data_IF_629542942151
#
_entry.id   IF_629542942151
#
_cell.length_a   1.000
_cell.length_b   1.000
_cell.length_c   1.000
_cell.angle_alpha   90.00
_cell.angle_beta   90.00
_cell.angle_gamma   90.00
#
_symmetry.space_group_name_H-M   'P 1'
#
loop_
_entity.id
_entity.type
_entity.pdbx_description
1 polymer ?
#
# COMPACT_ATOMS: atom_id res chain seq x y z
N UNK A 1 -16.35 11.81 28.40
CA UNK A 1 -16.43 11.23 27.30
C UNK A 1 -18.03 11.19 26.57
N UNK A 2 -18.95 10.23 27.08
CA UNK A 2 -20.47 10.27 26.94
C UNK A 2 -21.14 11.50 26.80
N UNK A 3 -21.41 12.80 27.27
CA UNK A 3 -22.06 14.01 27.23
C UNK A 3 -21.26 14.28 25.94
N UNK A 4 -19.41 14.23 25.47
CA UNK A 4 -19.86 14.90 24.19
C UNK A 4 -20.06 14.22 23.02
N UNK A 5 -20.41 12.86 23.27
CA UNK A 5 -20.98 12.38 21.92
C UNK A 5 -22.83 12.73 21.09
N UNK A 6 -23.11 13.21 23.08
CA UNK A 6 -24.62 13.46 22.83
C UNK A 6 -24.36 15.43 22.22
N UNK A 7 -23.16 16.23 22.79
CA UNK A 7 -23.37 17.33 22.44
C UNK A 7 -23.06 17.45 20.51
N UNK A 8 -22.05 16.16 20.23
CA UNK A 8 -21.91 16.27 18.90
C UNK A 8 -23.11 15.34 18.37
N UNK A 9 -24.12 15.43 18.53
CA UNK A 9 -25.16 14.79 17.95
C UNK A 9 -24.74 13.09 17.52
N UNK A 10 -23.76 12.83 18.16
CA UNK A 10 -22.92 11.46 17.52
C UNK A 10 -23.74 10.89 18.00
N UNK A 11 -24.50 10.85 19.19
CA UNK A 11 -25.83 9.94 20.09
C UNK A 11 -26.97 10.60 20.38
N UNK A 12 -27.90 9.91 19.85
CA UNK A 12 -28.98 10.16 20.38
C UNK A 12 -29.71 10.59 21.94
N UNK A 13 -29.25 9.39 22.68
CA UNK A 13 -29.15 9.53 24.26
C UNK A 13 -28.15 8.70 24.92
N UNK A 14 -27.66 8.97 25.82
CA UNK A 14 -26.96 8.26 26.68
C UNK A 14 -27.00 6.92 27.36
N UNK A 15 -28.44 6.78 27.30
CA UNK A 15 -29.23 5.18 27.19
C UNK A 15 -28.69 4.12 26.58
N UNK A 16 -27.97 4.57 25.06
CA UNK A 16 -27.96 3.86 23.90
C UNK A 16 -26.32 3.13 24.55
N UNK A 17 -25.42 3.80 25.08
CA UNK A 17 -24.07 3.75 25.52
C UNK A 17 -24.06 2.64 26.46
N UNK A 18 -25.14 2.46 27.17
CA UNK A 18 -25.46 1.39 28.57
C UNK A 18 -24.98 0.23 27.86
N UNK A 19 -23.92 -0.40 28.66
CA UNK A 19 -24.02 -2.32 28.00
C UNK A 19 -25.23 -2.65 28.35
N UNK A 20 -26.58 -3.21 27.92
CA UNK A 20 -27.42 -4.05 28.22
C UNK A 20 -26.96 -5.17 28.80
N UNK A 21 -27.67 -5.21 30.34
CA UNK A 21 -27.22 -5.96 30.94
C UNK A 21 -28.32 -7.38 30.50
N UNK A 22 -27.83 -8.54 30.14
CA UNK A 22 -29.00 -9.33 29.59
C UNK A 22 -29.59 -10.22 30.98
N UNK A 23 -30.19 -9.93 31.40
CA UNK A 23 -30.87 -10.80 32.73
C UNK A 23 -31.14 -12.38 32.62
N UNK A 24 -30.20 -13.05 32.67
CA UNK A 24 -30.11 -14.96 32.81
C UNK A 24 -31.65 -15.50 33.72
N UNK A 25 -32.52 -15.64 32.30
CA UNK A 25 -33.29 -16.59 32.66
C UNK A 25 -33.27 -17.88 33.88
N UNK A 26 -33.73 -17.06 34.89
CA UNK A 26 -33.72 -18.28 35.92
C UNK A 26 -34.52 -19.59 35.74
N UNK A 27 -34.09 -20.20 35.80
CA UNK A 27 -34.26 -21.82 36.08
C UNK A 27 -34.45 -22.07 37.40
N UNK A 28 -36.43 -22.19 37.04
CA UNK A 28 -37.02 -22.80 38.43
C UNK A 28 -36.91 -24.43 38.01
N UNK A 29 -36.13 -25.10 38.72
CA UNK A 29 -36.52 -26.85 39.71
C UNK A 29 -35.79 -26.91 40.74
N UNK A 30 -36.77 -27.50 41.92
CA UNK A 30 -36.29 -28.07 43.09
C UNK A 30 -35.57 -29.70 42.27
N UNK A 31 -34.73 -30.42 43.32
CA UNK A 31 -34.89 -30.90 44.83
C UNK A 31 -33.24 -31.70 44.81
N UNK A 32 -32.84 -30.74 45.85
CA UNK A 32 -32.42 -31.72 47.03
C UNK A 32 -30.79 -32.36 46.84
N UNK A 33 -29.71 -32.11 47.33
CA UNK A 33 -28.82 -32.73 48.44
C UNK A 33 -28.10 -31.98 48.70
N UNK A 34 -27.17 -31.90 50.22
CA UNK A 34 -26.90 -31.04 50.80
C UNK A 34 -25.93 -30.30 50.40
N UNK A 35 -25.64 -28.92 51.17
CA UNK A 35 -24.52 -28.57 52.13
C UNK A 35 -23.22 -29.07 52.19
N UNK A 36 -22.05 -28.54 52.28
CA UNK A 36 -21.36 -27.04 52.62
C UNK A 36 -20.66 -26.22 51.97
N UNK A 37 -20.41 -24.86 52.56
CA UNK A 37 -19.80 -23.71 52.38
C UNK A 37 -18.11 -23.50 52.30
N UNK A 38 -17.38 -22.74 51.43
CA UNK A 38 -16.39 -22.83 51.43
C UNK A 38 -15.95 -21.62 50.47
N UNK A 39 -15.82 -20.62 50.92
CA UNK A 39 -15.96 -19.06 49.87
C UNK A 39 -14.38 -19.30 49.91
N UNK A 40 -13.59 -18.43 48.73
CA UNK A 40 -12.89 -17.60 48.67
C UNK A 40 -12.75 -16.24 47.89
N UNK A 41 -12.35 -15.50 48.37
CA UNK A 41 -12.61 -13.92 47.09
C UNK A 41 -10.96 -14.12 46.56
N UNK A 42 -10.90 -13.31 45.91
CA UNK A 42 -9.62 -12.66 45.17
C UNK A 42 -8.40 -13.28 44.49
N UNK A 43 -7.92 -13.32 43.31
CA UNK A 43 -7.69 -12.55 42.31
C UNK A 43 -7.10 -12.98 40.90
N UNK A 44 -7.96 -12.59 40.50
CA UNK A 44 -7.79 -12.53 38.32
C UNK A 44 -6.70 -11.51 38.01
N UNK A 45 -5.20 -11.91 38.72
CA UNK A 45 -4.57 -11.37 37.98
C UNK A 45 -3.65 -11.85 36.57
N UNK A 46 -3.37 -9.90 36.19
CA UNK A 46 -2.97 -10.56 34.30
C UNK A 46 -2.11 -11.26 33.59
N UNK A 47 -1.75 -11.22 32.23
CA UNK A 47 -0.89 -11.96 31.80
C UNK A 47 -1.53 -12.39 30.57
N UNK A 48 -1.83 -11.63 29.64
CA UNK A 48 -0.87 -10.95 28.83
C UNK A 48 0.12 -12.09 28.11
N UNK A 49 -0.16 -13.21 27.16
CA UNK A 49 0.83 -13.77 26.66
C UNK A 49 0.35 -14.10 24.88
N UNK A 50 1.11 -12.95 24.27
CA UNK A 50 1.23 -12.80 22.93
C UNK A 50 1.97 -14.34 22.79
N UNK A 51 1.61 -15.13 21.57
CA UNK A 51 2.72 -15.91 20.86
C UNK A 51 3.52 -15.13 20.06
N UNK A 52 4.90 -14.71 20.81
CA UNK A 52 6.23 -14.50 20.23
C UNK A 52 6.77 -15.14 18.92
N UNK A 53 7.22 -14.86 18.14
CA UNK A 53 8.33 -15.01 17.10
C UNK A 53 8.20 -16.56 16.43
N UNK A 54 7.55 -16.26 15.72
CA UNK A 54 8.38 -17.37 14.04
C UNK A 54 9.34 -16.35 13.26
N UNK A 55 10.48 -16.48 13.62
CA UNK A 55 11.74 -15.66 12.81
C UNK A 55 11.80 -16.44 11.94
N UNK A 56 11.34 -16.22 10.80
CA UNK A 56 11.83 -17.18 9.34
C UNK A 56 12.99 -16.77 8.38
N UNK A 57 14.58 -16.78 9.42
CA UNK A 57 15.37 -16.65 8.58
C UNK A 57 15.79 -17.35 7.46
N UNK A 58 15.38 -16.81 6.66
CA UNK A 58 15.17 -17.77 5.26
C UNK A 58 16.66 -16.66 3.93
N UNK A 59 17.52 -17.03 4.40
CA UNK A 59 18.75 -16.55 3.62
C UNK A 59 19.05 -17.47 2.56
N UNK A 60 17.99 -17.55 1.37
CA UNK A 60 18.41 -17.78 0.03
C UNK A 60 18.42 -17.07 -1.26
N UNK A 61 19.05 -16.48 -1.85
CA UNK A 61 19.49 -16.43 -3.60
C UNK A 61 18.45 -15.14 -4.26
N UNK A 62 18.77 -14.14 -4.31
CA UNK A 62 18.70 -12.59 -4.74
C UNK A 62 18.58 -12.22 -5.86
N UNK A 63 19.40 -13.71 -6.55
CA UNK A 63 20.02 -13.35 -8.51
C UNK A 63 18.94 -13.60 -9.11
N UNK A 64 17.76 -14.29 -8.84
CA UNK A 64 16.55 -14.71 -9.74
C UNK A 64 15.14 -14.11 -9.41
N UNK A 65 15.15 -13.67 -8.53
CA UNK A 65 13.79 -12.70 -8.18
C UNK A 65 13.98 -11.37 -8.83
N UNK A 66 14.81 -10.79 -9.17
CA UNK A 66 15.18 -9.27 -9.28
C UNK A 66 14.74 -9.28 -11.24
N UNK A 67 14.77 -10.56 -11.68
CA UNK A 67 14.51 -10.25 -13.01
C UNK A 67 12.73 -10.88 -13.28
N UNK A 68 11.96 -11.80 -11.98
CA UNK A 68 10.80 -11.70 -12.71
C UNK A 68 10.01 -10.31 -11.62
N UNK A 69 10.73 -10.12 -11.09
CA UNK A 69 9.56 -8.33 -10.82
C UNK A 69 10.30 -7.27 -11.12
N UNK A 70 11.10 -7.31 -12.58
CA UNK A 70 11.22 -6.24 -13.61
C UNK A 70 9.98 -6.74 -14.69
N UNK A 71 9.81 -8.35 -14.94
CA UNK A 71 9.04 -8.65 -15.90
C UNK A 71 7.79 -8.62 -15.54
N UNK A 72 7.51 -8.54 -14.40
CA UNK A 72 5.91 -8.38 -13.49
C UNK A 72 5.88 -6.59 -13.94
N UNK A 73 6.81 -5.82 -13.69
CA UNK A 73 6.66 -4.36 -13.84
C UNK A 73 6.23 -4.17 -14.88
N UNK A 74 7.02 -4.31 -15.57
CA UNK A 74 7.23 -4.06 -17.40
C UNK A 74 5.86 -4.41 -17.76
N UNK A 75 4.98 -5.87 -17.88
CA UNK A 75 3.62 -5.87 -17.84
C UNK A 75 2.46 -4.68 -17.48
N UNK A 76 2.63 -4.14 -16.07
CA UNK A 76 1.88 -3.88 -15.95
C UNK A 76 2.17 -2.33 -16.04
N UNK A 77 2.97 -1.63 -16.44
CA UNK A 77 3.39 -0.64 -16.91
C UNK A 77 2.85 -0.61 -18.86
N UNK A 78 2.82 -2.16 -19.12
CA UNK A 78 2.52 -2.06 -20.78
C UNK A 78 0.75 -2.08 -20.95
N UNK A 79 0.20 -2.55 -19.85
CA UNK A 79 -1.11 -2.55 -19.42
C UNK A 79 -1.50 -0.99 -19.40
N UNK A 80 -1.09 -0.22 -18.24
CA UNK A 80 -1.49 1.09 -18.00
C UNK A 80 -1.45 1.95 -19.39
N UNK A 81 -0.07 1.71 -20.26
CA UNK A 81 0.39 2.35 -21.42
C UNK A 81 -0.42 2.36 -22.52
N UNK A 82 -1.17 0.99 -22.96
CA UNK A 82 -2.13 0.87 -23.51
C UNK A 82 -3.86 1.31 -23.47
N UNK A 83 -3.56 1.53 -21.94
CA UNK A 83 -4.95 2.35 -21.67
C UNK A 83 -5.76 3.29 -21.92
N UNK A 84 -6.36 4.42 -21.21
CA UNK A 84 -6.68 5.18 -21.33
C UNK A 84 -5.69 6.44 -20.79
N UNK A 85 -5.63 5.83 -19.85
CA UNK A 85 -4.44 6.64 -18.46
C UNK A 85 -3.43 6.77 -18.65
N UNK A 86 -3.05 7.60 -20.12
CA UNK A 86 -1.55 7.67 -20.47
C UNK A 86 -0.98 8.79 -19.96
N UNK A 87 -1.85 9.78 -20.42
CA UNK A 87 -1.79 11.25 -20.05
C UNK A 87 -1.82 11.69 -18.21
N UNK A 88 -2.71 10.74 -17.76
CA UNK A 88 -2.18 10.39 -16.29
C UNK A 88 -0.69 10.14 -15.43
N UNK A 89 -0.15 8.81 -16.54
CA UNK A 89 1.04 8.41 -16.30
C UNK A 89 2.14 9.30 -16.09
N UNK A 90 2.02 10.45 -17.62
CA UNK A 90 2.87 11.71 -17.89
C UNK A 90 3.04 12.48 -16.49
N UNK A 91 1.25 12.98 -15.67
CA UNK A 91 0.66 13.52 -14.63
C UNK A 91 2.06 13.01 -13.78
N UNK A 92 1.78 11.65 -13.51
CA UNK A 92 2.65 11.19 -12.16
C UNK A 92 4.08 11.45 -12.53
N UNK A 93 4.56 11.37 -13.63
CA UNK A 93 6.26 11.43 -14.06
C UNK A 93 6.54 13.02 -13.47
N UNK A 94 5.52 14.14 -14.13
CA UNK A 94 5.79 15.39 -13.42
C UNK A 94 5.98 15.71 -12.19
N UNK A 95 4.86 14.48 -11.22
CA UNK A 95 4.41 14.93 -10.27
C UNK A 95 6.24 14.16 -9.16
N UNK A 96 6.86 13.63 -9.70
CA UNK A 96 7.83 12.67 -9.14
C UNK A 96 9.33 13.58 -9.51
N UNK A 97 9.44 14.24 -10.43
CA UNK A 97 10.39 14.92 -11.30
C UNK A 97 10.69 16.06 -10.42
N UNK A 98 9.02 17.19 -9.73
CA UNK A 98 8.92 17.97 -9.09
C UNK A 98 9.22 17.79 -7.47
N UNK A 99 8.40 16.39 -6.82
CA UNK A 99 9.17 15.82 -5.83
C UNK A 99 10.92 15.75 -5.78
N UNK A 100 11.57 15.09 -6.67
CA UNK A 100 12.92 15.04 -6.51
C UNK A 100 13.37 16.41 -6.75
N UNK A 101 13.10 17.21 -7.25
CA UNK A 101 13.56 18.68 -7.51
C UNK A 101 13.95 19.25 -5.93
N UNK A 102 12.37 19.09 -5.60
CA UNK A 102 12.12 19.61 -3.59
C UNK A 102 13.23 19.48 -3.08
N UNK A 103 13.03 18.08 -3.16
CA UNK A 103 14.07 17.03 -2.27
C UNK A 103 15.73 17.12 -2.24
N UNK A 104 16.17 17.94 -3.08
CA UNK A 104 17.43 18.11 -3.79
C UNK A 104 17.79 19.43 -3.10
N UNK A 105 16.46 20.05 -2.95
CA UNK A 105 17.24 21.37 -2.25
C UNK A 105 17.11 21.51 -0.67
N UNK A 106 16.33 20.19 -0.11
CA UNK A 106 16.03 20.55 1.28
C UNK A 106 16.36 18.96 1.91
N UNK A 107 16.72 19.00 3.40
CA UNK A 107 17.08 17.20 3.28
C UNK A 107 15.92 16.58 4.49
N UNK A 108 15.29 17.90 4.74
CA UNK A 108 14.03 17.55 5.60
C UNK A 108 12.87 17.34 5.01
N UNK A 109 12.64 15.84 4.53
CA UNK A 109 11.31 15.51 3.27
C UNK A 109 9.96 15.11 4.04
N UNK A 110 9.27 16.00 3.58
CA UNK A 110 7.46 15.20 4.16
C UNK A 110 7.01 14.83 3.21
N UNK A 111 6.06 13.61 3.43
CA UNK A 111 4.86 12.84 2.91
C UNK A 111 4.29 13.69 1.57
N UNK A 112 4.32 13.90 0.40
CA UNK A 112 3.80 14.43 -0.45
C UNK A 112 2.34 13.78 -1.02
N UNK A 113 1.36 14.30 -0.99
CA UNK A 113 0.04 14.30 -1.29
C UNK A 113 -0.38 14.90 -3.05
N UNK A 114 -1.06 13.20 -3.29
CA UNK A 114 -0.65 13.48 -4.95
C UNK A 114 -2.41 13.86 -5.11
N UNK A 115 -2.64 15.21 -5.37
CA UNK A 115 -3.80 16.17 -5.31
C UNK A 115 -3.82 16.03 -6.78
N UNK A 116 -5.27 15.58 -7.20
CA UNK A 116 -5.67 15.56 -8.39
C UNK A 116 -6.64 16.63 -8.79
N UNK A 117 -6.23 17.04 -10.05
CA UNK A 117 -7.26 18.36 -10.46
C UNK A 117 -8.31 18.43 -11.68
N UNK A 118 -7.70 17.12 -11.80
CA UNK A 118 -9.23 16.94 -13.00
C UNK A 118 -9.73 15.46 -12.84
N UNK A 119 -10.88 15.50 -13.49
CA UNK A 119 -11.87 13.59 -13.44
C UNK A 119 -10.75 12.70 -13.42
N UNK A 120 -10.39 12.71 -14.39
CA UNK A 120 -9.79 11.87 -15.61
C UNK A 120 -8.55 11.06 -14.54
N UNK A 121 -7.92 12.39 -13.68
CA UNK A 121 -6.52 11.51 -12.53
C UNK A 121 -7.21 10.80 -11.93
N UNK A 122 -8.47 11.95 -11.18
CA UNK A 122 -9.37 11.01 -9.87
C UNK A 122 -9.69 9.62 -10.77
N UNK A 123 -10.43 9.36 -11.97
CA UNK A 123 -10.82 8.25 -12.16
C UNK A 123 -9.52 6.76 -12.31
N UNK A 124 -8.25 7.63 -13.30
CA UNK A 124 -7.17 6.76 -12.86
C UNK A 124 -6.49 6.03 -11.38
N UNK A 125 -6.89 7.26 -10.56
CA UNK A 125 -6.73 6.67 -9.43
C UNK A 125 -7.75 5.74 -8.82
N UNK A 126 -8.32 5.63 -9.33
CA UNK A 126 -9.77 4.65 -9.05
C UNK A 126 -9.17 3.11 -9.97
N UNK A 127 -8.65 2.76 -11.18
CA UNK A 127 -8.27 1.44 -11.80
C UNK A 127 -7.16 0.89 -10.97
N UNK A 128 -7.44 -0.13 -11.00
CA UNK A 128 -6.48 -1.13 -10.30
C UNK A 128 -5.56 -1.48 -10.57
N UNK A 129 -5.23 -1.32 -12.07
CA UNK A 129 -3.88 -1.79 -12.88
C UNK A 129 -3.48 -0.26 -12.60
N UNK A 130 -3.57 0.62 -12.68
CA UNK A 130 -2.88 2.21 -12.20
C UNK A 130 -2.58 2.11 -11.07
N UNK A 131 -3.29 1.58 -10.00
CA UNK A 131 -3.22 1.62 -8.25
C UNK A 131 -1.63 0.76 -8.30
N UNK A 132 -1.88 -0.45 -8.91
CA UNK A 132 -0.76 -1.89 -8.82
C UNK A 132 0.32 -1.10 -9.19
N UNK A 133 0.59 -0.26 -10.13
CA UNK A 133 1.77 0.05 -10.67
C UNK A 133 2.22 1.42 -9.95
N UNK A 134 1.46 1.96 -9.04
CA UNK A 134 1.78 3.12 -8.60
C UNK A 134 2.19 2.92 -6.87
N UNK A 135 2.12 1.52 -6.52
CA UNK A 135 2.49 0.72 -5.42
C UNK A 135 3.60 0.85 -5.83
N UNK A 136 4.15 -0.28 -7.01
CA UNK A 136 5.37 -0.83 -7.36
C UNK A 136 6.21 -0.29 -7.36
N UNK A 137 6.36 1.43 -8.11
CA UNK A 137 7.13 2.90 -7.91
C UNK A 137 7.11 2.98 -6.49
N UNK A 138 6.25 2.65 -5.03
CA UNK A 138 6.80 3.01 -4.17
C UNK A 138 6.04 4.09 -3.82
N UNK A 139 4.77 4.63 -4.09
CA UNK A 139 3.66 5.40 -3.90
C UNK A 139 2.76 4.82 -2.59
N UNK A 140 2.33 5.23 -1.90
CA UNK A 140 1.29 5.24 -0.64
C UNK A 140 -0.42 5.32 -1.04
N UNK A 141 -0.76 4.13 -0.90
CA UNK A 141 -2.17 4.34 -1.48
C UNK A 141 -3.03 5.17 0.69
N UNK A 142 -4.51 5.77 0.38
CA UNK A 142 -5.05 6.26 1.00
C UNK A 142 -4.98 5.00 2.33
N UNK A 143 -5.08 5.31 3.43
CA UNK A 143 -4.33 4.36 4.98
C UNK A 143 -5.88 3.59 4.99
N UNK A 144 -6.40 4.80 5.33
CA UNK A 144 -7.81 4.64 6.11
C UNK A 144 -9.02 5.96 5.50
N UNK A 145 -10.10 5.80 5.51
CA UNK A 145 -11.45 6.24 5.31
C UNK A 145 -10.81 8.04 5.66
N UNK A 146 -9.96 8.42 6.47
CA UNK A 146 -9.34 9.17 7.01
C UNK A 146 -8.59 10.43 5.74
N UNK A 147 -7.45 9.63 5.00
CA UNK A 147 -7.00 9.92 4.29
C UNK A 147 -7.44 10.04 2.94
N UNK A 148 -7.33 10.99 2.18
CA UNK A 148 -8.13 10.83 0.72
C UNK A 148 -7.32 10.98 -0.25
N UNK A 149 -6.06 11.05 -0.66
CA UNK A 149 -4.98 11.51 -1.29
C UNK A 149 -3.90 10.29 -1.38
N UNK A 150 -3.15 10.05 -2.38
CA UNK A 150 -2.10 9.00 -2.41
C UNK A 150 -0.87 10.09 -1.92
N UNK A 151 0.25 9.43 -1.40
CA UNK A 151 1.44 10.31 -0.57
C UNK A 151 2.75 9.43 -1.98
N UNK A 152 3.18 10.37 -2.04
CA UNK A 152 4.81 10.31 -2.56
C UNK A 152 5.54 10.08 -0.83
N UNK A 153 6.08 8.69 -0.16
CA UNK A 153 6.77 8.57 0.80
C UNK A 153 8.04 9.87 1.23
N UNK A 154 8.19 10.12 2.41
CA UNK A 154 9.48 10.92 2.50
C UNK A 154 10.85 9.58 2.56
N UNK A 155 10.29 8.02 2.87
CA UNK A 155 11.68 7.58 2.47
C UNK A 155 12.01 7.08 1.39
N UNK A 156 11.41 7.77 -0.38
CA UNK A 156 11.99 8.29 -0.91
C UNK A 156 12.64 8.99 -1.58
N UNK A 157 14.31 8.69 -1.66
CA UNK A 157 15.16 9.57 -2.29
C UNK A 157 15.14 10.20 -3.84
N UNK A 158 15.59 11.79 -3.97
CA UNK A 158 15.64 11.88 -5.26
C UNK A 158 15.79 11.35 -6.39
N UNK A 159 16.80 10.33 -6.03
CA UNK A 159 17.62 9.33 -7.24
C UNK A 159 16.42 8.19 -7.23
N UNK A 160 15.88 7.81 -6.44
CA UNK A 160 15.16 6.93 -5.95
C UNK A 160 13.90 7.11 -6.62
N UNK A 161 12.94 8.70 -6.59
CA UNK A 161 11.88 9.06 -7.52
C UNK A 161 12.07 9.41 -9.31
N UNK A 162 13.68 9.70 -9.24
CA UNK A 162 14.28 10.00 -11.19
C UNK A 162 14.12 8.60 -11.46
N UNK A 163 15.04 7.16 -10.53
CA UNK A 163 14.90 6.08 -11.21
C UNK A 163 13.35 5.57 -11.76
N UNK A 164 12.80 6.11 -10.43
CA UNK A 164 10.82 5.41 -10.96
C UNK A 164 10.57 6.01 -12.18
N UNK A 165 10.84 7.07 -12.64
CA UNK A 165 10.19 8.42 -13.76
C UNK A 165 10.98 7.74 -14.78
N UNK A 166 12.20 6.97 -14.92
CA UNK A 166 13.21 6.25 -15.83
C UNK A 166 12.69 5.22 -15.98
N UNK A 167 12.34 4.24 -15.00
CA UNK A 167 11.58 2.93 -14.99
C UNK A 167 10.09 2.83 -15.94
N UNK A 168 9.41 3.98 -15.54
CA UNK A 168 8.02 4.20 -17.08
C UNK A 168 8.19 4.85 -17.85
N UNK A 169 9.28 5.04 -18.12
CA UNK A 169 8.97 5.50 -19.53
C UNK A 169 10.13 5.07 -20.33
N UNK A 170 10.71 3.72 -20.07
CA UNK A 170 11.24 2.74 -20.62
C UNK A 170 10.16 2.35 -21.65
N UNK A 171 10.44 1.79 -22.80
CA UNK A 171 10.20 1.46 -23.57
C UNK A 171 10.30 0.11 -23.23
N UNK A 172 9.15 -0.61 -22.94
CA UNK A 172 8.48 -2.18 -23.30
C UNK A 172 9.41 -2.70 -24.62
N UNK A 173 10.18 -3.71 -24.68
CA UNK A 173 10.96 -3.81 -25.43
C UNK A 173 9.64 -4.46 -26.34
N UNK A 174 9.77 -3.64 -27.40
CA UNK A 174 8.39 -3.50 -28.58
C UNK A 174 9.19 -5.17 -29.36
N UNK A 175 7.80 -6.09 -29.06
CA UNK A 175 8.10 -7.08 -29.69
C UNK A 175 7.97 -7.35 -30.89
N UNK A 176 7.35 -5.98 -32.02
CA UNK A 176 7.72 -6.14 -32.93
C UNK A 176 8.89 -5.22 -33.72
N UNK A 177 9.71 -4.80 -32.98
CA UNK A 177 10.97 -4.08 -33.64
C UNK A 177 12.31 -5.18 -33.79
N UNK A 178 12.53 -5.70 -34.52
CA UNK A 178 14.02 -6.53 -34.36
C UNK A 178 14.85 -5.77 -35.54
N UNK A 179 16.19 -5.82 -34.71
CA UNK A 179 17.68 -5.19 -35.27
C UNK A 179 17.64 -3.76 -34.62
N UNK A 180 18.51 -3.65 -33.24
CA UNK A 180 19.71 -2.78 -33.28
C UNK A 180 20.70 -3.51 -32.74
N UNK A 181 21.19 -4.66 -33.50
CA UNK A 181 22.26 -5.53 -33.57
C UNK A 181 23.36 -5.02 -34.53
N UNK A 182 23.76 -3.80 -33.71
CA UNK A 182 25.14 -3.36 -33.93
C UNK A 182 26.60 -3.94 -34.07
N UNK A 183 26.56 -5.38 -34.50
CA UNK A 183 27.49 -6.46 -34.45
C UNK A 183 27.21 -7.47 -35.35
N UNK A 184 26.59 -7.04 -36.78
CA UNK A 184 26.66 -7.95 -37.66
C UNK A 184 27.53 -7.30 -38.55
N UNK A 185 27.81 -6.15 -38.85
CA UNK A 185 28.70 -5.51 -40.10
C UNK A 185 29.87 -5.70 -39.94
N UNK A 186 30.43 -5.95 -38.73
CA UNK A 186 31.97 -6.68 -38.91
C UNK A 186 32.79 -7.76 -39.86
N UNK A 187 31.30 -8.98 -39.52
CA UNK A 187 31.75 -10.04 -40.53
C UNK A 187 31.43 -10.27 -42.11
N UNK A 188 30.86 -8.99 -42.73
CA UNK A 188 30.61 -8.80 -43.94
C UNK A 188 31.46 -7.87 -45.04
N UNK A 189 32.79 -7.19 -44.43
CA UNK A 189 33.87 -6.34 -44.86
C UNK A 189 34.64 -7.16 -45.00
N UNK A 190 34.84 -8.10 -44.31
CA UNK A 190 36.23 -8.99 -44.86
C UNK A 190 36.25 -10.02 -46.07
N UNK A 191 35.01 -10.07 -46.32
CA UNK A 191 35.05 -11.18 -47.75
C UNK A 191 35.08 -10.44 -48.88
N UNK A 192 35.62 -9.30 -49.09
CA UNK A 192 36.32 -8.86 -50.60
C UNK A 192 36.86 -7.86 -50.02
N UNK A 193 38.65 -8.86 -49.86
CA UNK A 193 39.70 -8.21 -50.34
C UNK A 193 40.58 -9.34 -50.56
#
# INVERSE_FOLDING_TARGET
VINQLVKLNIVEDRSILRKKRAKKPRKLNNNEYEEEDGGSDEEDGGGDEEPDAETSDDENDESDLNDEMSTEFSNMLAVVKNSEHVDQLEWIKSRLNGAADDRAEDDDWQPLPLVTLTEESELALRDKSFQKLLKKIGLASPTNEQERYWRIPDNLSPDQLRKAVADLEADTPDANNPIHSEHVMDVLTTLWR
#
